data_IF_395130984056
#
_entry.id   IF_395130984056
#
_cell.length_a   1.000
_cell.length_b   1.000
_cell.length_c   1.000
_cell.angle_alpha   90.00
_cell.angle_beta   90.00
_cell.angle_gamma   90.00
#
_symmetry.space_group_name_H-M   'P 1'
#
loop_
_entity.id
_entity.type
_entity.pdbx_description
1 polymer ?
#
# COMPACT_ATOMS: atom_id res chain seq x y z
N UNK A 1 -19.24 -15.69 47.59
CA UNK A 1 -19.93 -16.58 46.55
C UNK A 1 -20.78 -15.70 45.07
N UNK A 2 -21.26 -14.52 45.59
CA UNK A 2 -21.70 -14.07 44.28
C UNK A 2 -20.89 -13.12 43.95
N UNK A 3 -20.10 -12.25 44.46
CA UNK A 3 -19.36 -11.57 44.72
C UNK A 3 -17.81 -11.91 43.79
N UNK A 4 -17.79 -13.24 44.28
CA UNK A 4 -16.29 -14.03 43.32
C UNK A 4 -16.70 -14.61 42.13
N UNK A 5 -17.83 -14.63 42.06
CA UNK A 5 -18.43 -14.75 40.43
C UNK A 5 -18.74 -13.96 39.62
N UNK A 6 -19.00 -12.60 40.17
CA UNK A 6 -18.76 -11.60 39.55
C UNK A 6 -17.77 -10.83 39.36
N UNK A 7 -16.50 -11.34 40.41
CA UNK A 7 -15.07 -11.03 39.97
C UNK A 7 -14.57 -11.72 38.86
N UNK A 8 -14.83 -13.22 38.63
CA UNK A 8 -14.37 -14.17 38.04
C UNK A 8 -14.49 -13.84 36.40
N UNK A 9 -16.18 -13.56 36.20
CA UNK A 9 -16.33 -13.15 35.55
C UNK A 9 -15.87 -12.11 33.97
N UNK A 10 -15.87 -11.36 35.27
CA UNK A 10 -14.69 -9.87 35.03
C UNK A 10 -13.30 -10.26 34.40
N UNK A 11 -12.73 -10.69 35.38
CA UNK A 11 -11.09 -11.08 34.83
C UNK A 11 -11.35 -11.80 33.81
N UNK A 12 -12.02 -12.95 33.21
CA UNK A 12 -12.34 -13.67 32.36
C UNK A 12 -12.67 -12.63 31.00
N UNK A 13 -13.43 -11.63 30.92
CA UNK A 13 -13.88 -10.74 30.12
C UNK A 13 -12.62 -10.10 29.68
N UNK A 14 -11.60 -9.50 30.61
CA UNK A 14 -10.52 -8.82 30.53
C UNK A 14 -9.52 -9.68 30.05
N UNK A 15 -8.94 -10.75 30.66
CA UNK A 15 -8.25 -12.01 29.69
C UNK A 15 -8.74 -12.25 28.49
N UNK A 16 -10.17 -12.75 28.05
CA UNK A 16 -10.52 -12.53 26.65
C UNK A 16 -10.41 -11.41 25.91
N UNK A 17 -11.05 -10.30 26.33
CA UNK A 17 -10.03 -9.06 25.28
C UNK A 17 -8.49 -8.66 25.20
N UNK A 18 -7.54 -9.40 25.94
CA UNK A 18 -6.19 -8.95 25.78
C UNK A 18 -5.96 -10.32 25.02
N UNK A 19 -6.49 -11.43 24.83
CA UNK A 19 -6.51 -12.38 23.93
C UNK A 19 -6.92 -12.33 22.61
N UNK A 20 -8.05 -11.58 22.67
CA UNK A 20 -8.34 -10.98 21.37
C UNK A 20 -8.82 -10.18 20.21
N UNK A 21 -8.40 -8.86 21.29
CA UNK A 21 -8.17 -7.75 20.28
C UNK A 21 -6.90 -7.00 20.48
N UNK A 22 -6.33 -6.54 19.44
CA UNK A 22 -5.00 -5.48 18.95
C UNK A 22 -4.95 -4.87 20.63
N UNK A 23 -3.60 -4.20 21.04
CA UNK A 23 -3.75 -3.80 21.96
C UNK A 23 -3.62 -2.14 21.95
N UNK A 24 -3.37 -1.45 20.07
CA UNK A 24 -3.51 -0.03 20.23
C UNK A 24 -4.84 0.43 20.01
N UNK A 25 -5.71 -0.88 19.21
CA UNK A 25 -6.56 -0.08 18.29
C UNK A 25 -7.94 -0.82 18.71
N UNK A 26 -7.98 -1.72 19.57
CA UNK A 26 -8.99 -2.51 20.15
C UNK A 26 -9.91 -3.05 19.58
N UNK A 27 -9.27 -3.25 18.14
CA UNK A 27 -10.63 -4.30 17.24
C UNK A 27 -9.84 -5.50 17.22
N UNK A 28 -10.08 -7.01 16.28
CA UNK A 28 -9.67 -8.24 16.58
C UNK A 28 -8.10 -8.47 15.95
N UNK A 29 -7.46 -8.66 17.10
CA UNK A 29 -6.26 -9.27 16.34
C UNK A 29 -6.62 -10.17 15.36
N UNK A 30 -5.20 -10.73 14.68
CA UNK A 30 -5.33 -11.35 13.35
C UNK A 30 -6.00 -13.06 14.18
N UNK A 31 -5.88 -13.47 15.20
CA UNK A 31 -5.91 -14.75 15.51
C UNK A 31 -7.63 -14.34 15.84
N UNK A 32 -8.14 -13.56 16.58
CA UNK A 32 -9.63 -13.42 16.83
C UNK A 32 -10.19 -13.50 15.42
N UNK A 33 -9.86 -12.95 14.41
CA UNK A 33 -10.60 -12.46 13.31
C UNK A 33 -10.37 -13.53 12.37
N UNK A 34 -9.40 -14.44 12.51
CA UNK A 34 -9.14 -15.95 11.21
C UNK A 34 -10.74 -16.59 11.79
N UNK A 35 -10.90 -16.95 13.71
CA UNK A 35 -11.26 -17.66 14.14
C UNK A 35 -13.30 -17.43 14.21
N UNK A 36 -13.28 -15.81 14.11
CA UNK A 36 -14.87 -15.41 14.10
C UNK A 36 -14.92 -15.40 12.72
N UNK A 37 -14.49 -15.32 11.71
CA UNK A 37 -14.90 -15.14 10.05
C UNK A 37 -15.03 -16.78 10.03
N UNK A 38 -14.15 -17.93 10.36
CA UNK A 38 -14.44 -19.35 10.04
C UNK A 38 -15.84 -19.41 10.85
N UNK A 39 -16.23 -18.77 11.90
CA UNK A 39 -17.05 -19.84 12.36
C UNK A 39 -18.32 -19.07 11.51
N UNK A 40 -18.51 -17.95 11.00
CA UNK A 40 -19.71 -17.34 10.49
C UNK A 40 -19.91 -17.89 9.47
N UNK A 41 -18.69 -18.19 8.60
CA UNK A 41 -18.62 -18.96 7.44
C UNK A 41 -19.67 -20.05 7.29
N UNK A 42 -18.92 -20.84 8.62
CA UNK A 42 -19.22 -22.38 8.34
C UNK A 42 -21.02 -22.30 8.99
N UNK A 43 -21.64 -21.42 9.89
CA UNK A 43 -23.48 -20.72 10.06
C UNK A 43 -23.58 -20.55 8.60
N UNK A 44 -23.27 -19.46 7.77
CA UNK A 44 -24.17 -18.34 7.16
C UNK A 44 -23.94 -18.80 5.54
N UNK A 45 -22.42 -19.50 5.74
CA UNK A 45 -21.78 -19.60 3.86
C UNK A 45 -22.23 -18.34 3.06
N UNK A 46 -21.79 -17.82 3.20
CA UNK A 46 -22.28 -16.33 2.85
C UNK A 46 -21.63 -14.87 3.32
N UNK A 47 -20.52 -14.06 2.59
CA UNK A 47 -19.76 -12.85 2.75
C UNK A 47 -18.80 -12.20 2.07
N UNK A 48 -18.84 -11.06 2.44
CA UNK A 48 -17.59 -10.17 1.59
C UNK A 48 -16.33 -9.95 2.32
N UNK A 49 -15.30 -10.38 2.17
CA UNK A 49 -14.06 -9.99 2.84
C UNK A 49 -13.54 -8.89 2.09
N UNK A 50 -13.29 -8.15 2.95
CA UNK A 50 -12.26 -6.37 2.62
C UNK A 50 -10.77 -6.86 3.02
N UNK A 51 -10.06 -6.89 2.46
CA UNK A 51 -8.51 -6.27 2.71
C UNK A 51 -8.30 -4.88 2.53
N UNK A 52 -7.41 -3.93 3.76
CA UNK A 52 -6.98 -3.02 3.71
C UNK A 52 -5.92 -2.71 3.66
N UNK A 53 -4.86 -1.90 3.08
CA UNK A 53 -3.81 -1.82 3.42
C UNK A 53 -3.55 -0.25 3.64
N UNK A 54 -2.78 0.66 4.74
CA UNK A 54 -2.51 1.90 4.22
C UNK A 54 -1.46 2.47 3.27
N UNK A 55 -1.57 2.94 2.31
CA UNK A 55 -0.28 3.82 1.61
C UNK A 55 0.36 4.16 2.02
N UNK A 56 1.84 4.27 1.84
CA UNK A 56 3.02 4.76 2.45
C UNK A 56 3.25 4.95 4.19
N UNK A 57 2.55 3.76 5.10
CA UNK A 57 2.34 4.33 6.14
C UNK A 57 3.80 4.08 6.93
N UNK A 58 5.08 3.44 6.18
CA UNK A 58 6.37 3.89 6.86
C UNK A 58 6.96 5.21 6.66
N UNK A 59 6.52 5.85 5.64
CA UNK A 59 7.17 7.02 5.51
C UNK A 59 6.15 8.10 6.05
N UNK A 60 5.07 8.05 6.89
CA UNK A 60 4.49 8.35 8.16
C UNK A 60 4.97 8.23 9.39
N UNK A 61 5.56 6.99 9.51
CA UNK A 61 6.20 6.72 10.94
C UNK A 61 7.87 7.21 10.52
N UNK A 62 8.19 7.28 9.20
CA UNK A 62 9.75 7.88 9.47
C UNK A 62 9.83 9.43 9.44
N UNK A 63 9.07 9.97 8.98
CA UNK A 63 8.81 11.45 8.98
C UNK A 63 8.09 11.88 10.23
N UNK A 64 7.32 11.16 10.53
CA UNK A 64 6.38 11.87 12.24
C UNK A 64 6.62 11.22 13.10
N UNK A 65 7.33 10.25 13.48
CA UNK A 65 7.52 9.55 14.56
C UNK A 65 6.69 8.05 14.31
N UNK A 66 6.70 7.29 15.52
CA UNK A 66 5.80 5.52 15.50
C UNK A 66 4.65 6.34 16.25
N UNK A 67 4.75 7.29 17.35
CA UNK A 67 3.61 8.20 18.39
C UNK A 67 2.22 8.34 17.21
N UNK A 68 2.77 9.46 16.21
CA UNK A 68 1.99 10.08 15.28
C UNK A 68 1.53 8.84 14.11
N UNK A 69 2.07 7.77 13.87
CA UNK A 69 1.80 6.38 13.47
C UNK A 69 0.76 5.46 13.97
N UNK A 70 0.62 6.08 15.43
CA UNK A 70 -0.45 5.44 16.58
C UNK A 70 -1.40 5.82 15.98
N UNK A 71 -2.00 7.01 16.76
CA UNK A 71 -2.55 8.26 16.15
C UNK A 71 -3.31 8.10 14.36
N UNK A 72 -2.57 7.53 13.69
CA UNK A 72 -3.19 7.76 12.64
C UNK A 72 -4.22 6.14 12.72
N UNK A 73 -3.44 4.91 12.77
CA UNK A 73 -3.98 3.70 13.03
C UNK A 73 -5.35 3.80 13.65
N UNK A 74 -5.29 4.60 14.91
CA UNK A 74 -6.45 4.87 15.78
C UNK A 74 -7.49 5.57 14.81
N UNK A 75 -7.28 6.39 14.21
CA UNK A 75 -8.14 7.10 13.72
C UNK A 75 -8.94 6.38 12.48
N UNK A 76 -7.95 5.31 11.65
CA UNK A 76 -8.05 4.88 10.64
C UNK A 76 -9.82 3.96 11.53
N UNK A 77 -9.08 3.51 12.14
CA UNK A 77 -10.01 2.43 13.07
C UNK A 77 -11.00 3.44 13.89
N UNK A 78 -11.30 4.18 14.00
CA UNK A 78 -12.52 5.06 14.42
C UNK A 78 -13.27 5.32 13.33
N UNK A 79 -12.89 5.46 11.40
CA UNK A 79 -13.30 5.46 10.50
C UNK A 79 -14.08 4.10 10.34
N UNK A 80 -13.24 3.26 9.79
CA UNK A 80 -13.77 2.31 9.80
C UNK A 80 -14.94 1.14 10.90
N UNK A 81 -14.82 1.83 12.18
CA UNK A 81 -15.98 1.17 13.29
C UNK A 81 -17.28 2.01 12.73
N UNK A 82 -17.08 3.09 12.32
CA UNK A 82 -18.37 3.78 11.63
C UNK A 82 -19.00 3.44 10.38
N UNK A 83 -17.91 2.54 9.46
CA UNK A 83 -18.94 1.57 8.75
C UNK A 83 -19.05 0.55 8.48
N UNK A 84 -18.78 -0.24 10.13
CA UNK A 84 -19.11 -1.70 10.03
C UNK A 84 -20.19 -1.64 11.09
N UNK A 85 -21.30 -2.61 10.58
CA UNK A 85 -22.19 -3.13 11.50
C UNK A 85 -21.70 -4.07 13.30
N UNK A 86 -22.96 -4.16 14.02
CA UNK A 86 -22.44 -5.16 14.88
C UNK A 86 -21.91 -6.24 14.84
N UNK A 87 -22.63 -7.06 13.67
CA UNK A 87 -22.65 -8.60 12.89
C UNK A 87 -21.20 -8.26 12.08
N UNK A 88 -21.00 -7.39 11.42
CA UNK A 88 -19.38 -7.42 11.03
C UNK A 88 -18.13 -7.65 11.68
N UNK A 89 -17.07 -8.27 11.07
CA UNK A 89 -15.33 -8.35 12.04
C UNK A 89 -14.99 -7.36 11.32
N UNK A 90 -14.47 -6.22 12.09
CA UNK A 90 -13.27 -5.87 11.51
C UNK A 90 -11.80 -6.25 12.79
N UNK A 91 -11.15 -6.39 12.00
CA UNK A 91 -9.59 -6.84 12.30
C UNK A 91 -8.43 -6.04 11.77
N UNK A 92 -7.46 -6.04 12.60
CA UNK A 92 -5.83 -5.86 12.61
C UNK A 92 -5.13 -6.91 12.45
N UNK A 93 -4.75 -7.22 11.01
CA UNK A 93 -3.60 -8.31 10.62
C UNK A 93 -2.33 -7.93 10.71
N UNK A 94 -1.91 -6.71 10.70
CA UNK A 94 -0.92 -7.03 10.24
C UNK A 94 -0.50 -5.27 10.84
N UNK A 95 0.05 -4.66 10.57
CA UNK A 95 1.18 -3.40 10.94
C UNK A 95 0.03 -1.97 10.89
N UNK A 96 0.07 -2.15 9.54
CA UNK A 96 -0.86 -1.14 8.51
C UNK A 96 -2.24 -1.85 8.16
N UNK A 97 -2.63 -3.00 8.35
CA UNK A 97 -3.23 -4.35 7.40
C UNK A 97 -4.28 -4.46 8.03
N UNK A 98 -5.39 -3.91 7.71
CA UNK A 98 -6.85 -4.21 8.15
C UNK A 98 -7.84 -5.54 7.33
N UNK A 99 -8.78 -6.45 8.25
CA UNK A 99 -9.79 -7.08 7.49
C UNK A 99 -11.09 -6.61 7.82
N UNK A 100 -11.75 -6.18 6.83
CA UNK A 100 -13.28 -6.03 7.53
C UNK A 100 -14.40 -7.43 6.78
N UNK A 101 -14.76 -8.22 7.39
CA UNK A 101 -15.62 -8.85 6.98
C UNK A 101 -17.27 -8.67 6.93
N UNK A 102 -18.01 -8.78 5.97
CA UNK A 102 -19.72 -8.94 6.00
C UNK A 102 -20.27 -9.74 5.74
N UNK A 103 -20.94 -10.39 7.31
CA UNK A 103 -21.24 -11.62 6.63
C UNK A 103 -23.04 -11.77 6.12
N UNK A 104 -23.15 -11.54 4.48
CA UNK A 104 -24.24 -10.78 3.81
C UNK A 104 -23.85 -11.22 2.12
N UNK A 105 -24.70 -11.78 1.52
CA UNK A 105 -24.88 -11.75 -0.11
C UNK A 105 -24.83 -10.71 -0.45
N UNK A 106 -23.84 -10.53 -1.46
CA UNK A 106 -23.31 -9.81 -2.07
C UNK A 106 -22.69 -9.95 -3.43
N UNK A 107 -23.21 -8.63 -4.90
CA UNK A 107 -22.41 -9.28 -6.05
C UNK A 107 -20.73 -7.87 -6.27
N UNK A 108 -20.20 -8.17 -7.57
CA UNK A 108 -19.01 -7.41 -7.31
C UNK A 108 -19.33 -5.49 -7.15
N UNK A 109 -20.33 -5.64 -7.86
CA UNK A 109 -20.59 -3.98 -7.58
C UNK A 109 -20.89 -3.18 -6.86
N UNK A 110 -20.85 -4.31 -5.18
CA UNK A 110 -21.33 -4.11 -3.84
C UNK A 110 -19.56 -3.56 -2.94
N UNK A 111 -18.58 -4.64 -3.93
CA UNK A 111 -17.39 -4.70 -3.52
C UNK A 111 -16.75 -3.21 -3.62
N UNK A 112 -16.88 -2.70 -5.56
CA UNK A 112 -16.36 -2.13 -5.88
C UNK A 112 -17.03 -0.45 -5.50
N UNK A 113 -18.06 -0.36 -5.30
CA UNK A 113 -18.46 0.76 -4.45
C UNK A 113 -18.25 1.31 -2.93
N UNK A 114 -17.97 -0.57 -2.14
CA UNK A 114 -17.87 -0.28 -0.83
C UNK A 114 -16.16 0.01 -0.67
N UNK A 115 -15.72 -0.23 -1.86
CA UNK A 115 -14.43 -0.09 -1.37
C UNK A 115 -13.91 1.18 -1.89
N UNK A 116 -14.61 2.13 -2.66
CA UNK A 116 -15.31 3.46 -3.15
C UNK A 116 -14.96 4.21 -2.06
N UNK A 117 -16.04 3.24 -1.25
CA UNK A 117 -16.50 4.70 0.28
C UNK A 117 -15.92 4.58 0.80
N UNK A 118 -14.86 3.33 1.10
CA UNK A 118 -13.64 2.95 2.17
C UNK A 118 -12.73 4.16 2.02
N UNK A 119 -11.93 4.15 0.60
CA UNK A 119 -10.64 5.11 0.56
C UNK A 119 -11.09 6.57 0.33
N UNK A 120 -12.46 6.93 -0.08
CA UNK A 120 -12.72 8.77 0.53
C UNK A 120 -13.16 8.84 1.34
N UNK A 121 -13.64 8.19 2.50
CA UNK A 121 -13.89 8.45 3.94
C UNK A 121 -12.57 8.19 4.26
N UNK A 122 -11.62 7.38 4.21
CA UNK A 122 -9.91 7.81 4.72
C UNK A 122 -9.21 8.60 4.28
N UNK A 123 -9.61 8.88 3.03
CA UNK A 123 -8.88 10.30 2.33
C UNK A 123 -9.47 11.46 3.23
N UNK A 124 -11.03 11.88 3.23
CA UNK A 124 -11.49 12.97 4.01
C UNK A 124 -11.00 12.86 5.24
N UNK A 125 -9.51 12.30 6.23
CA UNK A 125 -10.20 12.14 7.45
C UNK A 125 -8.97 13.37 7.62
N UNK A 126 -9.09 14.43 8.38
CA UNK A 126 -8.47 15.71 8.88
C UNK A 126 -7.57 15.02 10.39
N UNK A 127 -6.33 15.39 10.20
CA UNK A 127 -5.46 14.61 11.54
C UNK A 127 -5.18 15.98 12.12
N UNK A 128 -4.96 15.70 13.97
CA UNK A 128 -4.99 16.55 14.23
C UNK A 128 -3.32 17.79 14.11
N UNK A 129 -2.77 16.86 13.41
CA UNK A 129 -1.41 17.52 12.56
C UNK A 129 -1.61 17.52 11.04
N UNK A 130 -2.21 18.45 10.97
CA UNK A 130 -2.27 18.92 8.95
C UNK A 130 -1.39 18.48 7.88
N UNK A 131 -0.57 17.94 8.92
CA UNK A 131 0.66 17.78 7.88
C UNK A 131 0.43 16.18 7.17
N UNK A 132 -0.60 15.16 8.01
CA UNK A 132 -0.93 14.16 7.75
C UNK A 132 -2.45 14.30 7.25
N UNK A 133 -2.59 15.03 7.05
CA UNK A 133 -4.31 14.94 6.18
C UNK A 133 -4.30 14.24 5.15
N UNK A 134 -5.90 13.36 4.69
CA UNK A 134 -5.78 12.41 3.99
C UNK A 134 -4.97 11.26 3.75
N UNK A 135 -5.29 10.40 4.34
CA UNK A 135 -4.74 8.96 4.29
C UNK A 135 -5.26 8.14 3.46
N UNK A 136 -4.03 7.94 2.62
CA UNK A 136 -4.92 7.07 1.44
C UNK A 136 -3.95 5.36 2.12
N UNK A 137 -5.27 4.82 1.55
CA UNK A 137 -5.46 3.50 1.29
C UNK A 137 -5.72 2.98 0.28
N UNK A 138 -5.19 1.14 0.15
CA UNK A 138 -5.40 0.41 -0.99
C UNK A 138 -6.23 -0.39 -0.24
N UNK A 139 -7.49 -0.78 -1.01
CA UNK A 139 -8.79 -1.75 -0.11
C UNK A 139 -9.48 -2.39 -1.52
N UNK A 140 -9.24 -3.29 -1.17
CA UNK A 140 -10.32 -4.61 -2.21
C UNK A 140 -10.49 -5.86 -1.45
N UNK A 141 -11.79 -6.17 -2.01
CA UNK A 141 -12.71 -7.59 -1.69
C UNK A 141 -12.68 -8.70 -2.25
N UNK A 142 -13.22 -9.43 -1.66
CA UNK A 142 -13.53 -10.75 -2.39
C UNK A 142 -15.06 -11.35 -1.79
N UNK A 143 -15.48 -12.33 -2.74
CA UNK A 143 -16.87 -12.50 -2.42
C UNK A 143 -17.10 -14.30 -1.67
N UNK A 144 -17.65 -14.67 -0.62
CA UNK A 144 -17.15 -16.12 -0.48
C UNK A 144 -17.64 -17.20 -1.97
N UNK A 145 -17.25 -17.76 -1.98
CA UNK A 145 -17.93 -19.02 -3.15
C UNK A 145 -17.59 -20.55 -2.22
N UNK A 146 -18.34 -21.69 -2.18
CA UNK A 146 -19.00 -22.37 -1.58
C UNK A 146 -17.52 -23.37 -1.58
N UNK A 147 -17.31 -23.39 -0.15
CA UNK A 147 -16.05 -24.26 0.39
C UNK A 147 -14.93 -23.38 0.52
N UNK A 148 -15.25 -22.25 0.47
CA UNK A 148 -14.14 -21.25 1.23
C UNK A 148 -13.78 -21.62 2.64
N UNK A 149 -12.72 -20.68 3.58
CA UNK A 149 -12.33 -20.57 4.62
C UNK A 149 -11.87 -19.29 4.59
N UNK A 150 -11.49 -18.35 5.91
CA UNK A 150 -11.00 -17.18 5.79
C UNK A 150 -9.83 -17.53 4.80
N UNK A 151 -9.20 -18.61 4.84
CA UNK A 151 -7.49 -18.06 3.98
C UNK A 151 -7.71 -18.22 2.41
N UNK A 152 -8.64 -18.73 1.86
CA UNK A 152 -9.17 -18.65 0.63
C UNK A 152 -9.75 -17.38 0.09
N UNK A 153 -10.70 -16.95 1.22
CA UNK A 153 -11.12 -15.41 0.87
C UNK A 153 -9.97 -14.64 0.94
N UNK A 154 -9.13 -14.23 2.35
CA UNK A 154 -8.31 -13.16 2.44
C UNK A 154 -7.13 -13.49 1.05
N UNK A 155 -6.60 -14.68 1.15
CA UNK A 155 -5.86 -14.72 0.05
C UNK A 155 -6.26 -14.32 -1.50
N UNK A 156 -7.41 -14.35 -1.89
CA UNK A 156 -7.99 -13.70 -3.23
C UNK A 156 -8.07 -11.83 -3.11
N UNK A 157 -8.25 -11.81 -1.57
CA UNK A 157 -8.63 -10.48 -1.67
C UNK A 157 -6.56 -9.55 -1.53
N UNK A 158 -6.24 -10.47 -0.92
CA UNK A 158 -4.90 -9.86 -0.66
C UNK A 158 -3.51 -9.88 -2.06
N UNK A 159 -4.33 -10.86 -3.17
CA UNK A 159 -3.48 -10.90 -4.53
C UNK A 159 -3.93 -9.95 -5.38
N UNK A 160 -5.31 -9.17 -5.38
CA UNK A 160 -5.81 -7.77 -5.80
C UNK A 160 -5.34 -6.61 -5.34
N UNK A 161 -5.37 -6.80 -3.83
CA UNK A 161 -4.46 -5.46 -3.35
C UNK A 161 -2.92 -5.37 -3.85
N UNK A 162 -2.25 -6.97 -4.00
CA UNK A 162 -1.27 -6.47 -4.34
C UNK A 162 -0.48 -6.37 -5.64
N UNK A 163 -2.29 -6.69 -6.41
CA UNK A 163 -1.72 -5.97 -7.96
C UNK A 163 -2.26 -4.72 -8.06
N UNK A 164 -2.94 -3.97 -7.24
CA UNK A 164 -3.23 -2.40 -7.17
C UNK A 164 -2.16 -1.96 -6.52
N UNK A 165 -1.46 -2.12 -5.29
CA UNK A 165 -0.39 -1.31 -5.06
C UNK A 165 1.13 -1.88 -6.49
N UNK A 166 1.19 -2.99 -6.71
CA UNK A 166 1.93 -3.25 -8.00
C UNK A 166 1.53 -2.18 -9.47
N UNK A 167 0.53 -1.30 -9.51
CA UNK A 167 0.33 -0.70 -10.75
C UNK A 167 0.17 0.93 -10.12
N UNK A 168 0.16 1.03 -8.66
CA UNK A 168 0.88 2.36 -8.21
C UNK A 168 2.40 2.70 -8.08
N UNK A 169 2.56 1.68 -8.05
CA UNK A 169 4.23 1.96 -7.72
C UNK A 169 5.24 1.76 -8.73
N UNK A 170 4.00 1.52 -10.21
CA UNK A 170 4.57 1.62 -11.39
C UNK A 170 3.98 2.69 -11.99
N UNK A 171 3.40 3.87 -11.33
CA UNK A 171 3.06 4.52 -11.81
C UNK A 171 3.78 6.17 -11.58
N UNK A 172 5.35 5.87 -10.94
CA UNK A 172 6.21 6.97 -10.95
C UNK A 172 6.91 7.41 -11.90
N UNK A 173 7.24 6.99 -13.26
CA UNK A 173 8.63 7.18 -14.18
C UNK A 173 7.73 7.86 -15.81
N UNK A 174 6.70 7.35 -16.17
CA UNK A 174 6.35 7.55 -17.18
C UNK A 174 5.25 8.40 -17.70
N UNK A 175 4.67 8.90 -16.66
CA UNK A 175 3.37 9.86 -16.65
C UNK A 175 4.42 11.35 -16.82
N UNK A 176 5.30 11.46 -15.54
CA UNK A 176 5.88 12.80 -15.86
C UNK A 176 7.11 13.32 -17.13
N UNK A 177 7.50 11.88 -17.81
CA UNK A 177 8.55 12.26 -18.68
C UNK A 177 7.46 12.32 -20.22
N UNK A 178 6.16 11.79 -20.07
CA UNK A 178 5.27 12.34 -21.21
C UNK A 178 4.68 14.16 -21.33
N UNK A 179 4.34 14.02 -19.97
CA UNK A 179 3.96 15.68 -20.17
C UNK A 179 4.91 16.54 -20.08
N UNK A 180 6.25 16.22 -19.86
CA UNK A 180 7.62 16.93 -19.77
C UNK A 180 7.71 17.43 -21.31
N UNK A 181 7.54 16.12 -21.97
CA UNK A 181 7.29 15.99 -23.42
C UNK A 181 6.80 16.53 -24.49
N UNK A 182 5.43 16.73 -24.00
CA UNK A 182 4.35 17.24 -24.69
C UNK A 182 4.38 18.79 -24.35
N UNK A 183 4.66 19.26 -23.09
CA UNK A 183 5.23 20.73 -22.67
C UNK A 183 5.93 21.52 -24.00
N UNK A 184 7.48 20.63 -23.91
CA UNK A 184 8.70 21.27 -23.75
C UNK A 184 8.83 21.19 -25.78
N UNK A 185 7.16 20.29 -26.36
CA UNK A 185 7.31 20.65 -27.83
C UNK A 185 6.27 21.38 -28.32
N UNK A 186 5.83 22.73 -27.55
CA UNK A 186 4.98 23.60 -27.56
C UNK A 186 5.77 24.89 -28.03
N UNK A 187 7.20 25.18 -27.21
CA UNK A 187 7.72 26.65 -27.38
C UNK A 187 8.90 26.64 -27.74
N UNK A 188 9.98 26.05 -28.66
CA UNK A 188 10.88 26.10 -29.30
C UNK A 188 10.71 25.58 -30.40
N UNK A 189 11.36 26.76 -31.69
CA UNK A 189 11.14 26.73 -32.54
C UNK A 189 12.92 26.38 -32.83
N UNK A 190 13.27 26.18 -32.88
CA UNK A 190 14.88 26.35 -33.30
C UNK A 190 15.55 26.32 -34.85
N UNK A 191 15.21 27.80 -35.17
CA UNK A 191 15.64 27.94 -36.34
C UNK A 191 17.04 27.41 -36.62
N UNK A 192 17.58 26.28 -37.71
CA UNK A 192 18.12 25.55 -37.79
C UNK A 192 19.67 26.59 -38.93
N UNK A 193 18.93 27.69 -39.32
CA UNK A 193 19.53 28.43 -40.11
C UNK A 193 20.67 29.81 -39.35
N UNK A 194 20.13 30.36 -38.13
CA UNK A 194 20.90 30.77 -37.29
C UNK A 194 21.86 30.21 -36.80
N UNK A 195 21.83 28.75 -35.88
CA UNK A 195 22.99 27.97 -35.46
C UNK A 195 23.79 27.89 -36.92
N UNK A 196 23.26 27.49 -38.09
CA UNK A 196 24.46 27.30 -39.33
C UNK A 196 25.22 28.59 -39.56
N UNK A 197 25.20 29.75 -38.66
CA UNK A 197 25.52 31.09 -39.10
C UNK A 197 26.63 31.34 -38.24
N UNK A 198 26.19 30.58 -37.13
CA UNK A 198 26.98 30.85 -35.98
C UNK A 198 27.96 29.87 -35.50
N UNK A 199 28.37 28.52 -36.55
CA UNK A 199 28.86 27.41 -36.35
C UNK A 199 29.89 27.03 -37.47
N UNK A 200 29.84 28.47 -38.23
CA UNK A 200 30.51 28.86 -39.82
C UNK A 200 31.95 29.34 -39.08
N UNK A 201 33.13 28.56 -38.98
CA UNK A 201 34.48 28.36 -38.36
C UNK A 201 35.01 29.66 -37.83
N UNK A 202 35.20 29.98 -36.64
CA UNK A 202 35.93 30.68 -36.09
C UNK A 202 37.34 29.88 -35.91
N UNK A 203 38.28 30.77 -36.48
CA UNK A 203 39.66 29.46 -36.82
C UNK A 203 40.05 28.82 -35.46
N UNK A 204 40.65 27.57 -35.85
CA UNK A 204 41.14 27.01 -34.82
C UNK A 204 42.03 27.50 -33.84
N UNK A 205 41.96 27.79 -32.76
CA UNK A 205 42.77 28.81 -31.65
C UNK A 205 44.00 27.59 -31.41
N UNK A 206 45.10 27.83 -31.55
CA UNK A 206 46.15 26.81 -30.98
C UNK A 206 45.90 26.23 -29.84
N UNK A 207 45.74 25.03 -29.34
CA UNK A 207 45.79 24.47 -28.13
C UNK A 207 44.57 23.45 -28.22
N UNK A 208 43.74 23.32 -28.98
CA UNK A 208 42.93 21.85 -28.92
C UNK A 208 43.84 20.91 -29.26
N UNK A 209 43.76 19.91 -28.21
CA UNK A 209 44.26 18.43 -28.23
C UNK A 209 43.28 17.48 -28.67
N UNK A 210 44.12 17.39 -29.99
CA UNK A 210 43.25 16.22 -30.97
C UNK A 210 43.16 14.71 -30.07
N UNK A 211 42.61 14.06 -29.67
CA UNK A 211 43.06 12.75 -29.37
C UNK A 211 42.50 11.56 -30.16
N UNK A 212 43.43 10.69 -30.79
CA UNK A 212 42.98 9.82 -31.71
C UNK A 212 41.86 8.56 -30.66
N UNK A 213 41.02 8.46 -31.73
CA UNK A 213 39.70 7.57 -30.97
C UNK A 213 40.33 5.88 -30.48
N UNK A 214 41.61 5.52 -31.40
CA UNK A 214 41.99 4.61 -31.21
C UNK A 214 43.30 4.01 -30.44
N UNK A 215 43.31 5.09 -29.82
CA UNK A 215 44.47 4.81 -28.55
C UNK A 215 43.66 4.81 -27.09
N UNK A 216 42.49 5.34 -27.38
CA UNK A 216 41.72 4.86 -25.96
C UNK A 216 41.32 3.50 -25.31
N UNK A 217 40.94 2.61 -26.36
CA UNK A 217 40.44 1.52 -26.24
C UNK A 217 41.80 0.70 -25.87
N UNK A 218 43.42 0.90 -25.84
CA UNK A 218 44.19 0.01 -25.34
C UNK A 218 44.56 0.09 -24.33
N UNK A 219 43.95 0.57 -23.25
CA UNK A 219 44.57 1.05 -21.92
C UNK A 219 42.89 0.95 -20.81
N UNK A 220 41.74 0.45 -21.75
CA UNK A 220 40.77 -0.20 -20.35
C UNK A 220 41.03 -1.63 -20.06
N UNK A 221 41.30 -1.81 -18.44
CA UNK A 221 41.59 -3.54 -18.46
C UNK A 221 40.74 -4.10 -17.92
N UNK A 222 40.42 -5.01 -19.18
CA UNK A 222 39.88 -5.86 -19.43
C UNK A 222 39.63 -6.49 -18.20
N UNK A 223 38.86 -6.76 -17.36
CA UNK A 223 38.01 -7.57 -16.33
C UNK A 223 38.15 -8.89 -16.81
N UNK A 224 38.83 -10.11 -16.33
CA UNK A 224 38.68 -11.33 -16.71
C UNK A 224 37.89 -11.88 -15.87
N UNK A 225 36.62 -12.37 -16.15
CA UNK A 225 35.92 -13.19 -14.79
C UNK A 225 36.20 -14.88 -14.95
N UNK A 226 36.82 -15.46 -14.17
CA UNK A 226 37.06 -16.67 -13.77
C UNK A 226 36.90 -17.78 -14.70
N UNK A 227 37.85 -18.84 -14.93
CA UNK A 227 37.78 -20.36 -15.43
C UNK A 227 38.90 -21.14 -15.28
N UNK A 228 39.15 -21.38 -13.72
CA UNK A 228 40.28 -22.82 -13.40
C UNK A 228 39.66 -23.81 -13.36
N UNK A 229 40.11 -25.17 -14.59
CA UNK A 229 39.93 -26.86 -14.33
C UNK A 229 40.66 -27.19 -13.16
N UNK A 230 39.60 -28.57 -12.89
CA UNK A 230 40.16 -28.96 -11.73
C UNK A 230 41.76 -30.11 -12.54
N UNK A 231 42.52 -30.35 -11.36
CA UNK A 231 42.94 -31.47 -11.17
C UNK A 231 43.80 -31.63 -10.18
#
# INVERSE_FOLDING_TARGET
>A
MKQDLAALEEENKKLSKLANHDWLTSIYNRGATETKINQLLSEKKTGVLFVLDMDHFKQINDRYGHIAGDCVLQEVVRILNLMTFKQDILGRIGGDEFVIYMPLEQNQNFIDERCYQIRIRLLGIQMTNPLINGISATVCGSLYQPGDDYKSLFDRADQLLLAEKRKKDRKPVVAAAEQRRSAARKSIDIDMALIRSELSEQELISGAYCQDYRDLQKNIPLCRTQTTPKQ
#
